data_IF_091292714937
#
_entry.id   IF_091292714937
#
_cell.length_a   1.000
_cell.length_b   1.000
_cell.length_c   1.000
_cell.angle_alpha   90.00
_cell.angle_beta   90.00
_cell.angle_gamma   90.00
#
_symmetry.space_group_name_H-M   'P 1'
#
loop_
_entity.id
_entity.type
_entity.pdbx_description
1 polymer ?
#
# COMPACT_ATOMS: atom_id res chain seq x y z
N UNK A 1 16.70 21.28 -9.63
CA UNK A 1 16.91 20.04 -9.25
C UNK A 1 15.86 19.84 -7.57
N UNK A 2 15.25 20.90 -6.89
CA UNK A 2 14.29 20.72 -6.27
C UNK A 2 13.22 20.31 -6.33
N UNK A 3 12.46 21.11 -7.51
CA UNK A 3 11.56 21.12 -7.92
C UNK A 3 11.10 19.68 -8.20
N UNK A 4 12.30 19.22 -9.00
CA UNK A 4 11.86 17.82 -9.68
C UNK A 4 12.00 16.82 -8.38
N UNK A 5 12.87 16.82 -7.57
CA UNK A 5 12.84 15.45 -6.26
C UNK A 5 11.16 15.83 -5.55
N UNK A 6 11.03 16.82 -5.67
CA UNK A 6 9.47 17.71 -4.71
C UNK A 6 8.49 16.34 -5.64
N UNK A 7 8.43 16.60 -6.58
CA UNK A 7 7.60 16.24 -8.02
C UNK A 7 7.79 14.66 -7.74
N UNK A 8 8.52 14.08 -7.99
CA UNK A 8 9.03 12.63 -7.41
C UNK A 8 8.31 11.94 -6.44
N UNK A 9 8.86 12.80 -5.36
CA UNK A 9 8.47 12.48 -3.51
C UNK A 9 6.97 12.62 -3.81
N UNK A 10 6.24 13.96 -4.15
CA UNK A 10 5.00 13.96 -4.25
C UNK A 10 4.29 12.43 -5.18
N UNK A 11 4.73 11.86 -5.97
CA UNK A 11 4.35 10.56 -6.66
C UNK A 11 4.25 9.42 -5.99
N UNK A 12 5.59 9.57 -5.14
CA UNK A 12 5.50 8.07 -3.84
C UNK A 12 4.63 8.06 -3.01
N UNK A 13 4.64 9.35 -3.11
CA UNK A 13 3.09 9.71 -1.64
C UNK A 13 2.12 9.23 -2.44
N UNK A 14 1.57 9.77 -3.39
CA UNK A 14 0.30 9.10 -4.09
C UNK A 14 0.16 7.75 -4.27
N UNK A 15 1.10 7.18 -4.64
CA UNK A 15 1.24 5.59 -4.79
C UNK A 15 1.04 4.98 -3.33
N UNK A 16 1.66 5.71 -2.62
CA UNK A 16 1.22 5.06 -1.08
C UNK A 16 0.23 5.31 -0.62
N UNK A 17 -0.46 6.19 -0.67
CA UNK A 17 -2.28 6.35 -0.41
C UNK A 17 -2.85 5.21 -0.49
N UNK A 18 -2.50 5.09 -2.27
CA UNK A 18 -3.25 4.02 -2.90
C UNK A 18 -3.18 2.83 -2.18
N UNK A 19 -1.64 2.51 -1.95
CA UNK A 19 -1.61 1.02 -1.16
C UNK A 19 -2.82 1.04 0.30
N UNK A 20 -2.36 1.96 0.77
CA UNK A 20 -3.17 2.04 2.07
C UNK A 20 -4.45 1.48 2.06
N UNK A 21 -5.51 2.08 0.88
CA UNK A 21 -7.10 1.95 0.42
C UNK A 21 -7.10 0.74 0.59
N UNK A 22 -6.54 -0.25 0.08
CA UNK A 22 -7.25 -1.80 -0.03
C UNK A 22 -6.82 -2.41 0.93
N UNK A 23 -5.72 -2.46 2.37
CA UNK A 23 -5.39 -2.70 3.57
C UNK A 23 -7.09 -2.43 4.07
N UNK A 24 -6.96 -1.29 3.73
CA UNK A 24 -8.23 -0.33 4.68
C UNK A 24 -9.75 -1.27 4.27
N UNK A 25 -9.90 -1.42 3.05
CA UNK A 25 -11.21 -2.01 2.62
C UNK A 25 -10.95 -3.85 3.28
N UNK A 26 -10.19 -4.16 3.22
CA UNK A 26 -9.80 -6.02 3.84
C UNK A 26 -10.08 -5.78 5.08
N UNK A 27 -9.75 -4.81 5.76
CA UNK A 27 -9.92 -4.53 7.52
C UNK A 27 -10.98 -4.43 7.44
N UNK A 28 -11.79 -3.58 6.83
CA UNK A 28 -13.18 -3.34 7.05
C UNK A 28 -14.28 -4.17 6.90
N UNK A 29 -14.02 -5.12 5.43
CA UNK A 29 -14.84 -6.07 5.51
C UNK A 29 -14.87 -7.28 5.81
N UNK A 30 -13.23 -7.42 6.41
CA UNK A 30 -13.08 -8.49 7.22
C UNK A 30 -14.15 -8.49 8.51
N UNK A 31 -13.98 -7.20 8.87
CA UNK A 31 -14.64 -6.84 10.40
C UNK A 31 -15.93 -7.40 10.34
N UNK A 32 -17.21 -6.38 9.08
CA UNK A 32 -18.25 -6.48 8.57
C UNK A 32 -18.87 -7.87 8.96
N UNK A 33 -17.90 -9.47 8.07
CA UNK A 33 -18.20 -10.18 7.99
C UNK A 33 -17.67 -11.00 9.39
N UNK A 34 -17.49 -10.98 10.10
CA UNK A 34 -16.82 -11.53 11.30
C UNK A 34 -18.19 -11.16 12.45
N UNK A 35 -18.64 -9.65 12.79
CA UNK A 35 -19.44 -9.27 13.11
C UNK A 35 -20.80 -9.86 12.74
N UNK A 36 -21.29 -10.24 11.26
CA UNK A 36 -22.71 -10.97 10.70
C UNK A 36 -22.02 -12.29 11.68
N UNK A 37 -21.31 -12.64 11.13
CA UNK A 37 -20.88 -14.54 11.50
C UNK A 37 -21.11 -14.92 13.11
N UNK A 38 -21.02 -14.05 13.96
CA UNK A 38 -20.96 -14.21 14.91
C UNK A 38 -22.46 -13.53 15.89
N UNK A 39 -23.00 -12.97 15.23
CA UNK A 39 -24.02 -12.27 15.13
C UNK A 39 -25.53 -13.52 15.11
N UNK A 40 -25.36 -13.80 14.19
CA UNK A 40 -26.31 -15.07 13.85
C UNK A 40 -26.12 -16.52 13.83
N UNK A 41 -26.33 -17.33 14.85
CA UNK A 41 -26.02 -18.67 15.36
C UNK A 41 -26.37 -19.43 13.61
N UNK A 42 -27.71 -18.73 12.61
CA UNK A 42 -28.17 -19.39 11.42
C UNK A 42 -27.54 -19.14 10.23
N UNK A 43 -26.28 -18.51 10.59
CA UNK A 43 -25.11 -17.95 9.22
C UNK A 43 -24.53 -19.47 8.87
N UNK A 44 -24.05 -19.85 8.08
CA UNK A 44 -23.05 -20.46 7.58
C UNK A 44 -21.78 -20.09 7.73
N UNK A 45 -20.87 -21.10 8.32
CA UNK A 45 -19.70 -21.00 8.75
C UNK A 45 -18.48 -20.66 7.01
N UNK A 46 -19.30 -20.93 6.24
CA UNK A 46 -18.73 -20.97 5.24
C UNK A 46 -18.54 -19.78 4.47
N UNK A 47 -18.86 -18.77 5.06
CA UNK A 47 -19.31 -17.53 4.91
C UNK A 47 -17.29 -16.77 5.43
N UNK A 48 -16.79 -17.58 5.83
CA UNK A 48 -15.91 -17.51 6.75
C UNK A 48 -14.34 -17.52 5.49
N UNK A 49 -14.84 -18.78 4.71
CA UNK A 49 -14.14 -18.93 3.51
C UNK A 49 -14.03 -17.68 2.36
N UNK A 50 -15.56 -17.38 2.01
CA UNK A 50 -15.99 -15.86 1.53
C UNK A 50 -15.18 -14.69 1.79
N UNK A 51 -14.74 -14.42 3.05
CA UNK A 51 -14.11 -13.56 3.52
C UNK A 51 -12.51 -13.45 3.69
N UNK A 52 -11.83 -14.90 3.00
CA UNK A 52 -10.91 -15.25 2.68
C UNK A 52 -10.51 -14.95 1.27
N UNK A 53 -11.43 -15.10 0.41
CA UNK A 53 -11.55 -15.28 -0.80
C UNK A 53 -11.38 -13.58 -1.77
N UNK A 54 -11.85 -12.60 -0.80
CA UNK A 54 -12.15 -11.12 -0.59
C UNK A 54 -10.87 -10.66 -0.14
N UNK A 55 -10.38 -11.13 0.75
CA UNK A 55 -8.67 -10.07 1.43
C UNK A 55 -7.92 -10.99 0.33
N UNK A 56 -7.94 -12.00 -0.46
CA UNK A 56 -7.14 -12.56 -1.35
C UNK A 56 -7.14 -12.12 -2.54
N UNK A 57 -7.96 -11.37 -3.06
CA UNK A 57 -8.18 -10.46 -4.26
C UNK A 57 -8.05 -9.35 -3.84
N UNK A 58 -8.18 -8.81 -2.46
CA UNK A 58 -7.57 -7.23 -2.47
C UNK A 58 -5.97 -7.86 -1.98
N UNK A 59 -5.28 -8.61 -1.70
CA UNK A 59 -4.37 -8.42 -1.62
C UNK A 59 -3.08 -8.87 -2.89
N UNK A 60 -4.23 -9.84 -3.64
CA UNK A 60 -3.62 -9.69 -4.90
C UNK A 60 -3.42 -8.68 -6.27
N UNK A 61 -4.24 -7.66 -5.84
CA UNK A 61 -4.58 -5.99 -6.33
C UNK A 61 -3.32 -5.44 -5.83
N UNK A 62 -3.06 -5.84 -4.65
CA UNK A 62 -1.83 -4.60 -3.68
C UNK A 62 -0.85 -5.06 -4.41
N UNK A 63 -0.16 -6.20 -4.30
CA UNK A 63 0.92 -6.77 -5.09
C UNK A 63 1.46 -6.25 -6.43
N UNK A 64 0.41 -6.29 -6.94
CA UNK A 64 0.27 -5.83 -8.40
C UNK A 64 0.67 -4.09 -8.59
N UNK A 65 -0.02 -3.45 -7.49
CA UNK A 65 0.24 -1.93 -7.45
C UNK A 65 1.71 -1.58 -6.56
N UNK A 66 1.72 -2.47 -5.52
CA UNK A 66 3.32 -2.40 -5.56
C UNK A 66 4.56 -3.05 -5.79
N UNK A 67 4.47 -3.75 -6.89
CA UNK A 67 5.51 -3.53 -7.90
C UNK A 67 5.71 -2.13 -8.61
N UNK A 68 4.45 -1.32 -9.02
CA UNK A 68 5.27 -0.25 -9.26
C UNK A 68 5.44 1.06 -8.33
N UNK A 69 5.48 0.94 -7.22
CA UNK A 69 5.61 1.56 -6.19
C UNK A 69 7.14 1.44 -5.67
N UNK A 70 7.08 0.38 -5.83
CA UNK A 70 8.90 0.13 -5.60
C UNK A 70 10.01 0.33 -6.93
N UNK A 71 9.62 0.67 -8.32
CA UNK A 71 10.04 0.98 -9.17
C UNK A 71 10.46 2.48 -9.06
N UNK A 72 9.43 3.14 -8.54
CA UNK A 72 9.46 4.43 -8.23
C UNK A 72 10.08 4.75 -6.91
N UNK A 73 10.13 4.44 -5.91
CA UNK A 73 10.88 4.26 -4.04
C UNK A 73 12.15 4.06 -5.03
N UNK A 74 13.06 3.16 -6.14
CA UNK A 74 14.04 2.90 -6.33
C UNK A 74 14.99 4.04 -6.90
N UNK A 75 14.04 4.45 -7.64
CA UNK A 75 14.08 5.86 -8.89
C UNK A 75 14.88 7.24 -7.37
N UNK A 76 13.91 7.64 -6.23
CA UNK A 76 14.19 8.10 -5.63
C UNK A 76 15.06 7.87 -4.56
N UNK A 77 15.54 6.76 -4.81
CA UNK A 77 16.60 6.02 -3.30
C UNK A 77 18.09 6.50 -4.46
N UNK A 78 18.06 6.33 -5.28
CA UNK A 78 19.04 6.91 -6.44
C UNK A 78 19.31 8.12 -6.42
N UNK A 79 18.47 9.07 -6.63
CA UNK A 79 18.24 10.09 -6.61
C UNK A 79 19.22 11.22 -4.76
N UNK A 80 18.76 10.25 -3.76
CA UNK A 80 18.91 10.61 -2.49
C UNK A 80 20.60 10.44 -2.64
N UNK A 81 21.33 9.14 -3.09
CA UNK A 81 22.31 8.66 -2.69
C UNK A 81 22.91 8.91 -3.47
N UNK A 82 22.85 9.51 -4.61
CA UNK A 82 24.06 10.30 -5.99
C UNK A 82 23.90 11.37 -6.14
N UNK A 83 22.80 12.19 -5.59
CA UNK A 83 22.90 13.94 -5.78
C UNK A 83 22.37 14.47 -3.91
N UNK A 84 21.60 14.00 -3.24
CA UNK A 84 21.69 14.36 -1.85
C UNK A 84 22.72 14.57 -0.88
N UNK A 85 22.82 13.08 -0.90
CA UNK A 85 24.41 13.09 0.06
C UNK A 85 25.53 13.51 -0.06
N UNK A 86 25.93 13.54 -1.30
CA UNK A 86 27.18 14.38 -1.93
C UNK A 86 27.04 15.80 -1.84
N UNK A 87 25.95 16.85 -2.07
CA UNK A 87 25.67 17.86 -1.93
C UNK A 87 26.12 18.39 -0.15
N UNK A 88 24.98 17.96 0.49
CA UNK A 88 25.54 17.45 1.98
C UNK A 88 26.48 17.42 2.60
N UNK A 89 27.33 16.54 1.91
CA UNK A 89 28.78 16.44 2.27
C UNK A 89 29.76 17.13 1.76
N UNK A 90 29.68 17.74 0.58
CA UNK A 90 30.07 18.77 0.39
C UNK A 90 30.56 20.33 1.38
N UNK A 91 29.29 20.53 1.78
CA UNK A 91 29.05 21.34 2.60
C UNK A 91 29.66 21.23 3.87
N UNK A 92 30.41 20.87 3.99
CA UNK A 92 30.85 20.82 5.53
C UNK A 92 32.40 20.56 5.01
#
# INVERSE_FOLDING_TARGET
MSHFYRGELGRIMVWRQRLDITTNWAITSSTAIITIAFSNREVPHIIFFFNLAIVWVMLWIESRRYRFYDAFRARVRMLEAHFLVPMVMENR
#
